data_IF_118629330378
#
_entry.id   IF_118629330378
#
_cell.length_a   1.000
_cell.length_b   1.000
_cell.length_c   1.000
_cell.angle_alpha   90.00
_cell.angle_beta   90.00
_cell.angle_gamma   90.00
#
_symmetry.space_group_name_H-M   'P 1'
#
loop_
_entity.id
_entity.type
_entity.pdbx_description
1 polymer ?
#
# COMPACT_ATOMS: atom_id res chain seq x y z
N UNK A 1 1.17 6.10 -19.33
CA UNK A 1 2.53 4.95 -19.87
C UNK A 1 1.80 4.23 -20.75
N UNK A 2 2.90 2.98 -21.51
CA UNK A 2 2.28 2.49 -22.51
C UNK A 2 1.41 1.12 -21.94
N UNK A 3 0.51 0.86 -21.97
CA UNK A 3 0.07 -0.87 -21.94
C UNK A 3 1.19 -1.82 -22.14
N UNK A 4 1.25 -2.44 -21.11
CA UNK A 4 2.35 -3.71 -21.64
C UNK A 4 1.04 -4.91 -21.82
N UNK A 5 1.56 -5.56 -22.93
CA UNK A 5 0.78 -6.63 -23.53
C UNK A 5 1.66 -7.96 -23.19
N UNK A 6 1.39 -8.89 -22.45
CA UNK A 6 2.14 -9.74 -22.36
C UNK A 6 1.88 -10.93 -23.64
N UNK A 7 3.15 -11.14 -24.15
CA UNK A 7 3.12 -12.20 -25.47
C UNK A 7 2.84 -13.86 -24.83
N UNK A 8 1.29 -14.07 -25.66
CA UNK A 8 0.78 -15.42 -25.77
C UNK A 8 -0.07 -15.61 -24.37
N UNK A 9 -0.29 -14.39 -23.79
CA UNK A 9 -1.17 -14.29 -22.20
C UNK A 9 -2.57 -14.79 -22.88
N UNK A 10 -3.27 -15.72 -21.40
CA UNK A 10 -4.75 -16.34 -21.78
C UNK A 10 -5.30 -16.16 -20.32
N UNK A 11 -5.75 -16.10 -20.00
CA UNK A 11 -6.62 -16.28 -19.03
C UNK A 11 -6.41 -17.65 -18.29
N UNK A 12 -5.96 -18.13 -16.94
CA UNK A 12 -5.68 -19.23 -16.51
C UNK A 12 -7.14 -19.90 -15.85
N UNK A 13 -7.85 -19.30 -15.75
CA UNK A 13 -9.32 -19.26 -14.86
C UNK A 13 -10.29 -19.97 -15.94
N UNK A 14 -10.08 -19.49 -17.53
CA UNK A 14 -10.92 -19.75 -18.45
C UNK A 14 -12.18 -18.72 -18.64
N UNK A 15 -12.52 -17.94 -17.99
CA UNK A 15 -13.81 -17.29 -18.01
C UNK A 15 -13.84 -16.32 -16.83
N UNK A 16 -14.57 -15.36 -17.00
CA UNK A 16 -15.20 -14.21 -15.88
C UNK A 16 -15.59 -14.96 -14.67
N UNK A 17 -16.56 -16.01 -14.82
CA UNK A 17 -17.38 -16.38 -13.61
C UNK A 17 -16.33 -16.81 -12.70
N UNK A 18 -15.13 -17.63 -13.29
CA UNK A 18 -14.51 -18.52 -12.36
C UNK A 18 -12.92 -17.65 -12.31
N UNK A 19 -13.10 -16.50 -12.76
CA UNK A 19 -12.01 -15.10 -12.26
C UNK A 19 -12.58 -14.75 -10.88
N UNK A 20 -14.45 -14.43 -10.92
CA UNK A 20 -15.00 -14.00 -9.85
C UNK A 20 -14.87 -15.13 -8.79
N UNK A 21 -15.18 -15.89 -8.56
CA UNK A 21 -14.98 -17.45 -7.53
C UNK A 21 -13.51 -16.99 -6.90
N UNK A 22 -12.51 -16.92 -8.12
CA UNK A 22 -11.37 -17.32 -7.19
C UNK A 22 -10.94 -15.32 -7.15
N UNK A 23 -11.47 -14.32 -6.95
CA UNK A 23 -10.93 -13.21 -6.37
C UNK A 23 -11.97 -13.31 -5.25
N UNK A 24 -13.06 -13.87 -4.99
CA UNK A 24 -13.55 -14.43 -3.52
C UNK A 24 -12.82 -15.22 -2.52
N UNK A 25 -12.07 -16.26 -3.28
CA UNK A 25 -11.59 -16.76 -2.24
C UNK A 25 -10.30 -16.75 -2.05
N UNK A 26 -9.26 -15.83 -2.83
CA UNK A 26 -8.47 -14.82 -2.56
C UNK A 26 -8.24 -13.58 -1.13
N UNK A 27 -9.98 -13.12 -1.87
CA UNK A 27 -10.20 -11.93 -0.75
C UNK A 27 -10.35 -12.19 1.19
N UNK A 28 -11.57 -13.62 0.68
CA UNK A 28 -12.11 -14.38 2.19
C UNK A 28 -10.59 -14.32 2.96
N UNK A 29 -9.85 -15.54 2.56
CA UNK A 29 -8.53 -16.64 2.72
C UNK A 29 -7.62 -15.22 3.13
N UNK A 30 -7.28 -14.89 2.51
CA UNK A 30 -6.12 -13.19 2.44
C UNK A 30 -6.20 -12.82 4.10
N UNK A 31 -7.75 -12.23 3.97
CA UNK A 31 -7.97 -11.15 5.42
C UNK A 31 -7.89 -11.99 6.53
N UNK A 32 -8.62 -13.39 6.43
CA UNK A 32 -8.28 -13.98 7.52
C UNK A 32 -6.85 -14.35 7.88
N UNK A 33 -5.99 -15.04 6.93
CA UNK A 33 -4.93 -14.94 6.93
C UNK A 33 -4.59 -13.37 7.87
N UNK A 34 -4.48 -12.29 6.88
CA UNK A 34 -3.77 -11.47 7.89
C UNK A 34 -4.10 -11.07 9.11
N UNK A 35 -5.60 -11.40 9.56
CA UNK A 35 -6.20 -10.92 10.70
C UNK A 35 -5.39 -11.77 11.90
N UNK A 36 -5.40 -13.11 11.56
CA UNK A 36 -4.51 -13.77 12.22
C UNK A 36 -2.98 -13.36 12.61
N UNK A 37 -2.08 -13.44 11.24
CA UNK A 37 -0.78 -12.77 11.85
C UNK A 37 -0.62 -11.91 12.49
N UNK A 38 -1.69 -10.85 12.59
CA UNK A 38 -1.19 -9.49 12.81
C UNK A 38 -2.35 -9.20 14.21
N UNK A 39 -3.59 -9.73 14.48
CA UNK A 39 -3.96 -9.94 15.66
C UNK A 39 -5.24 -8.24 15.22
N UNK A 40 -5.62 -8.56 13.90
CA UNK A 40 -6.68 -7.21 13.84
C UNK A 40 -8.01 -7.89 13.96
N UNK A 41 -8.75 -6.76 14.22
CA UNK A 41 -10.07 -7.12 13.88
C UNK A 41 -10.73 -5.76 13.35
N UNK A 42 -11.48 -6.65 12.16
CA UNK A 42 -12.34 -5.93 11.31
C UNK A 42 -13.24 -4.71 11.73
N UNK A 43 -13.07 -3.51 11.24
CA UNK A 43 -13.90 -2.13 11.38
C UNK A 43 -14.39 -1.65 10.50
N UNK A 44 -15.42 -1.42 10.51
CA UNK A 44 -16.23 -0.23 9.52
C UNK A 44 -15.40 1.11 9.08
N UNK A 45 -15.17 1.24 8.44
CA UNK A 45 -14.53 3.00 8.42
C UNK A 45 -15.39 3.80 7.75
N UNK A 46 -15.21 5.25 7.09
CA UNK A 46 -15.35 5.97 6.32
C UNK A 46 -15.05 6.22 4.88
N UNK A 47 -15.82 6.32 4.21
CA UNK A 47 -15.76 6.56 2.60
C UNK A 47 -15.27 8.11 2.54
N UNK A 48 -16.00 8.83 3.48
CA UNK A 48 -15.58 10.41 3.41
C UNK A 48 -14.96 10.91 4.53
N UNK A 49 -14.19 12.00 4.63
CA UNK A 49 -13.58 12.33 6.05
C UNK A 49 -14.58 14.21 5.29
N UNK A 50 -13.92 14.81 6.68
CA UNK A 50 -14.35 16.51 6.47
C UNK A 50 -13.09 17.26 5.68
N UNK A 51 -13.23 18.09 4.96
CA UNK A 51 -12.20 18.83 4.58
C UNK A 51 -11.58 19.71 6.04
N UNK A 52 -10.24 19.61 5.91
CA UNK A 52 -9.23 20.92 6.80
C UNK A 52 -9.25 20.21 8.14
N UNK A 53 -9.48 18.67 7.93
CA UNK A 53 -9.17 18.22 9.24
C UNK A 53 -7.65 17.68 9.44
N UNK A 54 -7.04 17.44 8.24
CA UNK A 54 -6.17 16.63 8.11
C UNK A 54 -5.84 14.89 8.61
N UNK A 55 -6.88 14.63 8.39
CA UNK A 55 -7.52 12.72 8.44
C UNK A 55 -7.16 12.68 7.07
N UNK A 56 -7.76 13.26 6.06
CA UNK A 56 -7.31 12.89 4.59
C UNK A 56 -5.97 12.59 4.56
N UNK A 57 -5.36 11.79 3.14
CA UNK A 57 -4.16 11.71 3.08
C UNK A 57 -4.11 12.99 1.70
N UNK A 58 -2.63 13.99 1.65
CA UNK A 58 -2.59 14.42 0.58
C UNK A 58 -1.63 14.04 -0.52
N UNK A 59 -1.16 12.54 -0.08
CA UNK A 59 -0.58 11.28 -1.31
C UNK A 59 1.18 12.30 -1.52
N UNK A 60 1.07 12.62 -3.09
CA UNK A 60 1.96 13.95 -2.47
C UNK A 60 2.08 15.09 -2.62
N UNK A 61 0.92 15.71 -2.38
CA UNK A 61 0.77 17.19 -1.89
C UNK A 61 0.05 18.13 -3.38
N UNK A 62 0.40 17.22 -4.07
CA UNK A 62 -0.63 17.85 -6.00
C UNK A 62 -1.65 17.04 -5.81
N UNK A 63 -2.05 15.69 -6.06
CA UNK A 63 -3.47 15.01 -6.35
C UNK A 63 -4.36 15.90 -5.50
N UNK A 64 -5.63 15.83 -6.60
CA UNK A 64 -7.06 16.61 -5.99
C UNK A 64 -7.49 15.72 -5.54
N UNK A 65 -8.47 16.12 -4.09
CA UNK A 65 -9.32 15.14 -3.67
C UNK A 65 -10.83 15.30 -4.54
N UNK A 66 -11.80 14.38 -4.30
CA UNK A 66 -12.76 13.73 -5.17
C UNK A 66 -13.51 14.71 -4.18
N UNK A 67 -14.20 15.91 -4.02
CA UNK A 67 -14.41 16.73 -2.85
C UNK A 67 -16.20 17.23 -3.27
N UNK A 68 -16.87 17.66 -1.94
CA UNK A 68 -18.65 18.21 -2.46
C UNK A 68 -19.02 18.62 -1.15
N UNK A 69 -19.80 19.63 -0.95
CA UNK A 69 -20.71 20.26 0.05
C UNK A 69 -21.52 19.37 0.26
N UNK A 70 -21.85 19.38 1.99
CA UNK A 70 -22.87 18.29 2.79
C UNK A 70 -24.28 19.58 3.30
N UNK A 71 -24.73 19.43 2.22
CA UNK A 71 -26.51 20.18 2.65
C UNK A 71 -26.70 20.43 4.21
N UNK A 72 -26.16 19.16 4.97
CA UNK A 72 -27.21 19.38 6.11
C UNK A 72 -26.33 20.18 7.15
N UNK A 73 -24.88 20.14 6.37
CA UNK A 73 -23.82 20.50 7.68
C UNK A 73 -23.91 21.98 6.84
N UNK A 74 -24.67 22.68 6.43
CA UNK A 74 -24.90 24.31 5.52
C UNK A 74 -23.46 24.30 4.78
N UNK A 75 -23.47 23.54 4.07
CA UNK A 75 -22.13 23.43 2.82
C UNK A 75 -20.65 22.91 3.35
N UNK A 76 -20.92 22.62 4.58
CA UNK A 76 -19.38 22.19 5.23
C UNK A 76 -18.86 21.18 3.98
N UNK A 77 -17.66 21.35 2.92
CA UNK A 77 -16.91 20.28 2.84
C UNK A 77 -16.80 19.26 3.42
N UNK A 78 -17.02 17.91 2.46
CA UNK A 78 -16.18 16.66 2.90
C UNK A 78 -15.20 16.21 1.36
N UNK A 79 -14.54 14.86 1.70
CA UNK A 79 -14.03 14.71 0.48
C UNK A 79 -13.73 13.40 0.77
N UNK A 80 -13.35 12.28 -0.31
CA UNK A 80 -13.80 11.07 -0.50
C UNK A 80 -11.90 11.04 -0.10
N UNK A 81 -11.67 9.98 0.57
CA UNK A 81 -10.53 9.40 1.27
C UNK A 81 -9.33 9.11 0.16
N UNK A 82 -8.07 9.41 0.42
CA UNK A 82 -7.36 9.01 -0.42
C UNK A 82 -6.42 7.63 0.14
N UNK A 83 -6.50 7.87 1.97
CA UNK A 83 -5.73 6.96 2.73
C UNK A 83 -6.16 6.77 3.78
N UNK A 84 -7.03 5.98 4.65
CA UNK A 84 -7.26 5.55 6.12
C UNK A 84 -6.01 6.04 7.13
N UNK A 85 -4.82 5.98 6.64
CA UNK A 85 -3.66 6.05 7.69
C UNK A 85 -4.23 6.45 8.93
N UNK A 86 -4.44 8.44 8.79
CA UNK A 86 -4.78 8.83 10.00
C UNK A 86 -5.90 8.87 10.71
N UNK A 87 -6.84 8.34 10.25
CA UNK A 87 -8.19 7.88 10.35
C UNK A 87 -7.76 6.67 11.29
N UNK A 88 -7.08 5.55 10.84
CA UNK A 88 -7.07 4.06 11.79
C UNK A 88 -6.31 4.52 12.57
N UNK A 89 -5.64 5.63 13.33
CA UNK A 89 -4.61 5.72 14.24
C UNK A 89 -5.61 6.81 15.38
N UNK A 90 -6.67 7.86 15.03
CA UNK A 90 -7.69 7.85 15.69
C UNK A 90 -8.71 6.89 16.51
N UNK A 91 -9.00 6.06 15.29
CA UNK A 91 -9.66 5.01 16.03
C UNK A 91 -9.38 4.19 16.89
N UNK A 92 -8.30 3.82 16.76
CA UNK A 92 -7.12 2.78 17.49
C UNK A 92 -7.22 3.78 19.21
N UNK A 93 -6.77 5.11 18.71
CA UNK A 93 -6.52 6.40 20.26
C UNK A 93 -8.14 5.98 20.70
N UNK A 94 -9.48 6.29 20.05
CA UNK A 94 -10.63 6.11 20.72
C UNK A 94 -11.03 4.86 21.22
N UNK A 95 -11.19 4.25 20.56
CA UNK A 95 -11.40 2.40 20.95
C UNK A 95 -10.73 2.20 22.18
N UNK A 96 -9.41 2.54 22.72
CA UNK A 96 -8.59 2.09 23.42
C UNK A 96 -7.64 1.37 23.18
N UNK A 97 -7.33 0.90 22.56
CA UNK A 97 -6.78 -0.32 21.63
C UNK A 97 -5.68 -0.60 22.15
N UNK A 98 -5.02 -1.84 22.92
CA UNK A 98 -3.76 -1.94 23.62
C UNK A 98 -2.67 -2.52 22.69
N UNK A 99 -1.46 -2.28 23.34
CA UNK A 99 -0.33 -2.51 22.29
C UNK A 99 -0.39 -4.52 21.62
N UNK A 100 0.12 -4.90 21.54
CA UNK A 100 0.03 -5.97 20.24
C UNK A 100 -1.27 -6.17 19.07
N UNK A 101 -2.49 -5.43 19.26
CA UNK A 101 -3.64 -5.39 18.67
C UNK A 101 -4.21 -4.55 17.71
N UNK A 102 -4.84 -4.60 16.43
CA UNK A 102 -4.63 -3.82 15.79
C UNK A 102 -6.32 -3.44 15.20
N UNK A 103 -6.35 -3.02 14.32
CA UNK A 103 -7.73 -2.96 13.01
C UNK A 103 -7.23 -2.91 12.03
N UNK A 104 -8.19 -3.90 11.03
CA UNK A 104 -8.15 -3.22 9.64
C UNK A 104 -9.51 -3.24 8.88
N UNK A 105 -9.72 -2.81 7.90
CA UNK A 105 -10.88 -2.51 7.09
C UNK A 105 -10.88 -2.73 5.97
N UNK A 106 -11.83 -2.45 4.81
CA UNK A 106 -12.03 -2.56 3.87
C UNK A 106 -12.31 -0.83 3.32
N UNK A 107 -10.83 -0.35 2.71
CA UNK A 107 -10.57 0.80 2.06
C UNK A 107 -11.00 0.98 1.04
N UNK A 108 -11.66 2.10 0.30
CA UNK A 108 -11.93 2.50 -1.33
C UNK A 108 -11.58 3.81 -1.28
N UNK A 109 -10.82 4.28 -1.93
CA UNK A 109 -10.18 5.63 -2.78
C UNK A 109 -10.64 5.98 -4.03
N UNK A 110 -10.97 6.89 -4.53
CA UNK A 110 -10.91 7.85 -5.54
C UNK A 110 -9.35 8.53 -6.11
N UNK A 111 -8.82 8.60 -6.99
CA UNK A 111 -7.67 9.37 -7.21
C UNK A 111 -7.95 9.57 -8.73
N UNK A 112 -8.52 10.85 -9.05
CA UNK A 112 -8.87 11.46 -9.97
C UNK A 112 -7.66 11.55 -11.08
N UNK A 113 -6.36 11.95 -10.49
CA UNK A 113 -5.38 12.19 -11.29
C UNK A 113 -4.27 11.07 -11.33
N UNK A 114 -4.67 9.79 -11.27
CA UNK A 114 -4.04 8.73 -10.96
C UNK A 114 -3.84 8.19 -12.75
N UNK A 115 -2.33 8.13 -13.34
CA UNK A 115 -2.61 7.41 -14.23
C UNK A 115 -2.44 6.16 -14.73
N UNK A 116 -3.45 6.08 -15.63
CA UNK A 116 -4.11 4.94 -15.60
C UNK A 116 -3.16 3.58 -16.06
N UNK A 117 -2.80 2.17 -16.27
CA UNK A 117 -2.38 0.94 -16.91
C UNK A 117 -2.63 -0.02 -16.44
N UNK A 118 -2.05 -1.32 -16.45
CA UNK A 118 -1.88 -2.53 -15.95
C UNK A 118 -2.30 -2.66 -14.74
N UNK A 119 -1.71 -1.67 -13.28
CA UNK A 119 -1.87 -2.31 -12.44
C UNK A 119 -2.42 -0.78 -11.25
N UNK A 120 -2.66 0.56 -12.38
CA UNK A 120 -3.34 1.51 -11.70
C UNK A 120 -4.64 1.88 -12.32
N UNK A 121 -5.77 2.13 -11.38
CA UNK A 121 -7.21 2.53 -11.69
C UNK A 121 -7.68 3.81 -10.70
N UNK A 122 -8.73 4.36 -11.42
CA UNK A 122 -9.23 5.59 -10.81
C UNK A 122 -9.77 4.93 -9.62
N UNK A 123 -9.85 3.65 -9.10
CA UNK A 123 -10.51 3.58 -7.95
C UNK A 123 -10.06 2.05 -7.32
N UNK A 124 -9.01 2.58 -5.92
CA UNK A 124 -7.84 1.97 -4.97
C UNK A 124 -9.24 1.08 -4.12
N UNK A 125 -8.33 -0.29 -3.83
CA UNK A 125 -9.33 -1.14 -2.94
C UNK A 125 -8.28 -1.59 -2.22
N UNK A 126 -7.98 -1.15 -0.13
CA UNK A 126 -7.06 -1.96 -0.01
C UNK A 126 -7.99 -2.64 1.53
N UNK A 127 -7.04 -3.91 2.05
CA UNK A 127 -7.28 -3.86 3.27
C UNK A 127 -6.33 -3.19 4.11
N UNK A 128 -6.67 -2.00 4.83
CA UNK A 128 -6.16 -0.84 5.12
C UNK A 128 -5.51 -1.22 6.81
N UNK A 129 -4.69 -1.46 7.32
CA UNK A 129 -4.34 -2.12 8.60
C UNK A 129 -3.80 -1.36 9.53
N UNK A 130 -3.68 -0.91 10.62
CA UNK A 130 -3.29 -0.41 11.99
C UNK A 130 -3.22 -1.46 13.24
N UNK A 131 -1.70 -1.18 13.67
CA UNK A 131 -1.54 -2.02 14.87
C UNK A 131 -0.92 -1.15 15.80
N UNK A 132 -1.34 -0.55 17.49
CA UNK A 132 -0.50 -0.23 18.28
C UNK A 132 0.13 -1.27 18.80
N UNK A 133 1.77 -0.71 19.22
CA UNK A 133 2.62 -0.92 19.34
C UNK A 133 3.41 0.12 20.51
N UNK A 134 4.37 -1.01 21.12
CA UNK A 134 5.01 0.30 22.20
C UNK A 134 6.29 1.09 21.67
N UNK A 135 6.86 1.84 22.66
CA UNK A 135 7.99 2.86 21.96
C UNK A 135 9.32 2.25 21.70
N UNK A 136 9.25 1.39 22.47
CA UNK A 136 10.57 0.32 22.34
C UNK A 136 10.05 -0.74 21.03
N UNK A 137 9.43 -0.84 20.68
CA UNK A 137 9.09 -1.35 19.47
C UNK A 137 9.17 -0.94 17.68
N UNK A 138 9.52 0.63 18.20
CA UNK A 138 10.07 1.82 17.29
C UNK A 138 11.52 1.26 16.53
N UNK A 139 11.55 0.23 15.87
CA UNK A 139 12.72 -0.34 15.54
C UNK A 139 13.04 -0.84 14.38
N UNK A 140 13.78 -0.92 13.76
CA UNK A 140 13.83 -1.82 12.02
C UNK A 140 13.58 -3.33 12.37
N UNK A 141 14.09 -3.82 13.23
CA UNK A 141 13.62 -5.13 13.79
C UNK A 141 12.79 -6.09 13.83
N UNK A 142 11.22 -4.74 14.38
CA UNK A 142 9.97 -5.20 14.50
C UNK A 142 9.54 -5.08 13.46
N UNK A 143 10.03 -3.92 12.64
CA UNK A 143 9.40 -3.69 10.82
C UNK A 143 9.51 -4.80 10.00
N UNK A 144 11.19 -5.57 10.09
CA UNK A 144 11.20 -6.49 9.43
C UNK A 144 10.13 -7.95 10.07
N UNK A 145 10.00 -8.25 11.36
CA UNK A 145 9.04 -9.15 11.77
C UNK A 145 7.75 -8.98 11.39
N UNK A 146 7.51 -7.57 11.44
CA UNK A 146 5.96 -7.11 10.83
C UNK A 146 5.78 -8.02 8.90
N UNK A 147 6.31 -7.25 8.50
CA UNK A 147 6.41 -7.89 7.13
C UNK A 147 6.80 -8.98 6.75
N UNK A 148 7.40 -10.00 7.19
CA UNK A 148 7.81 -11.28 7.32
C UNK A 148 6.40 -11.99 7.54
N UNK A 149 5.58 -11.27 8.44
CA UNK A 149 3.84 -12.19 9.28
C UNK A 149 3.15 -11.66 7.98
N UNK A 150 3.42 -10.46 6.92
CA UNK A 150 2.21 -10.04 6.05
C UNK A 150 2.38 -11.05 4.83
N UNK A 151 4.32 -11.21 4.39
CA UNK A 151 4.19 -12.12 3.73
C UNK A 151 4.01 -13.33 3.91
N UNK A 152 4.01 -14.61 4.88
CA UNK A 152 3.35 -15.06 5.63
C UNK A 152 2.24 -15.83 5.19
N UNK A 153 1.14 -14.73 4.83
CA UNK A 153 -0.12 -14.54 5.07
C UNK A 153 -0.71 -14.68 3.47
N UNK A 154 0.37 -13.90 2.31
CA UNK A 154 0.37 -13.82 1.40
C UNK A 154 0.98 -15.26 0.87
N UNK A 155 1.80 -16.02 1.25
CA UNK A 155 2.33 -17.35 0.79
C UNK A 155 1.15 -18.65 0.93
N UNK A 156 0.85 -18.16 2.36
CA UNK A 156 -0.34 -19.23 2.94
C UNK A 156 -1.34 -18.82 2.12
N UNK A 157 -2.07 -18.00 1.97
CA UNK A 157 -3.34 -17.62 0.77
C UNK A 157 -2.92 -17.99 -1.07
N UNK A 158 -1.67 -18.07 -1.47
CA UNK A 158 -0.83 -18.43 -2.28
C UNK A 158 -1.42 -20.08 -2.92
N UNK A 159 -0.41 -20.89 -1.66
CA UNK A 159 -1.04 -22.22 -1.77
C UNK A 159 -2.27 -22.62 -1.36
N UNK A 160 -3.10 -21.98 -0.81
CA UNK A 160 -4.72 -22.61 -0.60
C UNK A 160 -4.99 -22.27 -2.01
N UNK A 161 -4.77 -21.22 -2.68
CA UNK A 161 -5.75 -21.20 -3.87
C UNK A 161 -4.68 -22.04 -4.50
N UNK A 162 -3.69 -22.44 -5.10
CA UNK A 162 -3.23 -23.52 -5.63
C UNK A 162 -4.12 -24.96 -5.08
N UNK A 163 -4.12 -25.49 -4.04
CA UNK A 163 -5.54 -26.89 -4.29
C UNK A 163 -6.56 -26.72 -4.86
N UNK A 164 -7.49 -25.43 -4.93
CA UNK A 164 -8.48 -24.76 -5.24
C UNK A 164 -8.25 -25.03 -7.11
N UNK A 165 -7.07 -24.23 -7.18
CA UNK A 165 -7.22 -23.55 -8.44
C UNK A 165 -5.78 -24.08 -9.42
N UNK A 166 -5.73 -25.36 -9.36
CA UNK A 166 -4.26 -25.99 -9.49
C UNK A 166 -2.79 -25.84 -10.83
N UNK A 167 -4.22 -25.15 -12.00
CA UNK A 167 -3.30 -24.32 -12.97
C UNK A 167 -2.57 -22.73 -12.19
N UNK A 168 -2.84 -22.51 -10.79
CA UNK A 168 -2.52 -21.57 -10.62
C UNK A 168 -0.82 -21.65 -9.68
N UNK A 169 -0.08 -22.00 -10.67
CA UNK A 169 0.94 -22.39 -9.24
C UNK A 169 1.70 -21.53 -8.36
N UNK A 170 2.18 -21.98 -7.52
CA UNK A 170 3.13 -21.20 -6.40
C UNK A 170 3.74 -20.70 -7.38
N UNK A 171 4.51 -19.45 -6.59
CA UNK A 171 6.11 -18.59 -7.29
C UNK A 171 6.79 -17.72 -6.13
N UNK A 172 6.21 -17.89 -5.35
CA UNK A 172 6.83 -16.36 -4.18
C UNK A 172 7.88 -17.64 -3.73
N UNK A 173 9.00 -16.80 -3.07
CA UNK A 173 10.56 -17.69 -2.47
C UNK A 173 10.26 -17.89 -1.29
N UNK A 174 10.88 -18.87 -0.50
CA UNK A 174 10.44 -18.80 0.79
C UNK A 174 10.70 -17.96 1.62
N UNK A 175 11.66 -17.65 1.37
CA UNK A 175 11.68 -15.53 2.18
C UNK A 175 12.11 -14.39 1.47
N UNK A 176 11.49 -13.38 2.34
CA UNK A 176 11.88 -12.27 1.23
C UNK A 176 12.71 -11.45 1.93
N UNK A 177 13.45 -10.94 1.15
CA UNK A 177 14.84 -9.73 1.14
C UNK A 177 14.09 -8.58 1.36
N UNK A 178 14.79 -7.97 2.41
CA UNK A 178 15.20 -7.05 2.90
C UNK A 178 16.50 -5.63 2.43
N UNK A 179 15.98 -5.03 1.66
CA UNK A 179 17.34 -4.07 1.29
C UNK A 179 16.61 -2.32 1.93
N UNK A 180 17.80 -1.51 1.94
CA UNK A 180 17.33 0.09 2.24
C UNK A 180 17.43 0.66 0.79
N UNK A 181 16.65 1.85 0.92
CA UNK A 181 16.67 2.35 -0.49
C UNK A 181 18.10 3.02 -1.25
N UNK A 182 18.49 3.38 0.08
CA UNK A 182 20.56 3.77 -0.20
C UNK A 182 21.37 2.56 -0.62
N UNK A 183 21.09 1.41 -0.13
CA UNK A 183 21.60 0.37 -0.72
C UNK A 183 21.68 -0.27 -1.96
N UNK A 184 20.52 -0.14 -2.35
CA UNK A 184 19.73 -0.32 -3.95
C UNK A 184 19.90 0.31 -4.51
N UNK A 185 20.32 2.60 -4.21
CA UNK A 185 21.42 2.80 -5.07
C UNK A 185 23.09 2.93 -5.39
N UNK A 186 23.00 2.30 -4.23
CA UNK A 186 24.46 2.08 -4.31
C UNK A 186 24.96 0.80 -5.14
N UNK A 187 23.80 -0.21 -5.36
CA UNK A 187 24.45 -1.33 -5.95
C UNK A 187 23.98 -1.01 -7.76
N UNK A 188 23.32 -0.12 -8.07
CA UNK A 188 22.84 0.42 -9.38
C UNK A 188 22.75 1.76 -9.57
N UNK A 189 23.60 2.72 -9.29
CA UNK A 189 24.20 3.79 -9.27
C UNK A 189 22.85 5.05 -10.62
N UNK A 190 23.60 4.18 -12.06
CA UNK A 190 22.68 4.87 -13.25
C UNK A 190 21.83 4.35 -13.41
N UNK A 191 20.86 3.89 -12.42
CA UNK A 191 19.05 3.25 -12.78
C UNK A 191 18.45 4.09 -11.91
N UNK A 192 17.26 4.19 -12.55
CA UNK A 192 16.09 5.01 -12.19
C UNK A 192 15.50 4.16 -11.37
N UNK A 193 14.49 4.71 -9.76
CA UNK A 193 13.89 3.79 -9.24
C UNK A 193 13.58 2.63 -9.35
N UNK A 194 12.38 2.65 -10.37
CA UNK A 194 11.60 1.34 -10.86
C UNK A 194 12.57 0.68 -11.74
N UNK A 195 13.67 0.96 -11.81
CA UNK A 195 14.58 0.05 -12.75
C UNK A 195 15.28 -0.64 -11.56
N UNK A 196 16.00 -0.02 -10.91
CA UNK A 196 16.67 -0.17 -9.83
C UNK A 196 15.62 -1.95 -9.19
N UNK A 197 14.60 -1.41 -8.67
CA UNK A 197 13.56 -2.16 -8.21
C UNK A 197 13.01 -3.30 -8.83
N UNK A 198 13.21 -3.53 -10.42
CA UNK A 198 13.25 -4.38 -11.24
C UNK A 198 14.19 -5.39 -11.24
N UNK A 199 15.34 -4.21 -10.95
CA UNK A 199 17.20 -5.93 -10.89
C UNK A 199 17.04 -6.36 -9.45
N UNK A 200 16.41 -5.87 -8.64
CA UNK A 200 16.28 -6.42 -7.45
C UNK A 200 15.53 -7.74 -6.84
N UNK A 201 14.21 -7.15 -7.24
CA UNK A 201 13.35 -8.00 -7.14
C UNK A 201 12.93 -9.16 -8.47
N UNK A 202 13.67 -8.77 -9.69
CA UNK A 202 14.03 -10.34 -10.45
C UNK A 202 14.69 -11.18 -9.63
N UNK A 203 15.82 -10.80 -9.23
CA UNK A 203 16.75 -11.61 -8.55
C UNK A 203 16.34 -12.04 -7.28
N UNK A 204 15.50 -11.82 -6.64
CA UNK A 204 14.92 -12.49 -5.26
C UNK A 204 13.38 -12.91 -4.88
N UNK A 205 12.90 -12.40 -5.89
CA UNK A 205 11.28 -12.66 -6.20
C UNK A 205 10.67 -11.96 -5.55
N UNK A 206 10.90 -12.01 -3.88
CA UNK A 206 9.82 -10.77 -3.21
C UNK A 206 10.95 -9.99 -2.27
N UNK A 207 10.66 -8.85 -2.41
CA UNK A 207 11.49 -7.33 -1.80
C UNK A 207 10.72 -7.10 -0.84
N UNK A 208 10.99 -6.79 -0.02
CA UNK A 208 10.79 -5.49 0.99
C UNK A 208 12.24 -4.07 0.71
N UNK A 209 11.89 -3.09 0.04
CA UNK A 209 12.71 -1.60 -0.04
C UNK A 209 12.40 -0.62 1.07
N UNK A 210 13.30 -0.76 1.82
CA UNK A 210 13.00 0.13 3.55
C UNK A 210 13.88 1.38 3.10
N UNK A 211 12.75 2.96 3.59
CA UNK A 211 13.54 4.32 3.66
C UNK A 211 13.04 4.63 2.62
N UNK A 212 11.76 4.79 2.04
CA UNK A 212 10.95 5.59 1.22
C UNK A 212 10.29 6.50 1.58
N UNK A 213 10.91 8.09 0.75
CA UNK A 213 10.56 9.62 1.38
C UNK A 213 11.71 9.82 1.64
N UNK A 214 12.56 9.88 2.23
CA UNK A 214 14.00 10.38 2.44
C UNK A 214 14.80 10.43 1.28
N UNK A 215 15.42 11.96 1.26
CA UNK A 215 16.37 11.93 0.54
C UNK A 215 17.60 10.44 0.28
N UNK A 216 18.02 10.68 -0.60
CA UNK A 216 19.20 9.22 -0.77
C UNK A 216 20.47 10.47 -0.92
N UNK A 217 21.82 9.80 -0.67
CA UNK A 217 23.12 10.37 -1.44
C UNK A 217 23.18 10.98 -2.57
N UNK A 218 22.36 10.97 -3.60
CA UNK A 218 21.86 11.80 -4.84
C UNK A 218 21.50 12.78 -4.72
N UNK A 219 20.87 13.19 -3.50
CA UNK A 219 19.62 13.83 -3.36
C UNK A 219 18.45 14.21 -3.20
N UNK A 220 18.24 12.87 -4.08
CA UNK A 220 16.53 12.24 -4.59
C UNK A 220 15.91 11.48 -3.04
N UNK A 221 14.69 11.19 -3.16
CA UNK A 221 14.08 10.18 -2.82
C UNK A 221 13.82 8.86 -4.02
N UNK A 222 13.93 7.93 -3.44
CA UNK A 222 13.85 6.69 -4.04
C UNK A 222 12.51 6.51 -4.84
N UNK A 223 11.22 6.81 -3.67
CA UNK A 223 9.98 7.38 -4.24
C UNK A 223 9.30 8.56 -3.18
N UNK A 224 7.81 8.80 -3.27
CA UNK A 224 7.37 9.97 -2.56
C UNK A 224 6.90 9.14 -1.52
N UNK A 225 6.42 9.91 -0.70
CA UNK A 225 5.60 9.82 1.03
C UNK A 225 5.19 10.86 1.39
N UNK A 226 4.12 11.17 2.33
CA UNK A 226 3.78 12.20 3.02
C UNK A 226 4.22 12.48 4.49
N UNK A 227 4.22 13.20 4.85
CA UNK A 227 5.22 13.93 6.20
C UNK A 227 4.60 13.29 7.03
N UNK A 228 3.49 13.01 6.97
CA UNK A 228 2.70 12.82 8.52
C UNK A 228 1.86 10.97 8.61
N UNK A 229 2.43 10.86 8.29
CA UNK A 229 1.91 9.19 8.55
C UNK A 229 2.76 7.95 8.65
N UNK A 230 3.99 7.71 7.87
CA UNK A 230 4.96 6.72 7.77
C UNK A 230 6.36 7.76 8.26
N UNK A 231 6.96 6.96 9.16
CA UNK A 231 8.38 7.59 10.03
C UNK A 231 9.87 7.17 8.87
N UNK A 232 9.83 7.94 7.84
CA UNK A 232 11.11 7.57 7.04
C UNK A 232 12.35 8.34 7.63
N UNK A 233 11.66 9.48 8.76
CA UNK A 233 13.50 10.32 8.86
C UNK A 233 13.87 10.07 9.99
N UNK A 234 13.47 8.76 10.85
CA UNK A 234 14.29 8.25 12.00
C UNK A 234 14.99 7.29 11.81
N UNK A 235 16.68 7.70 12.40
CA UNK A 235 17.83 7.03 11.78
C UNK A 235 17.35 5.45 12.30
N UNK A 236 17.89 4.31 12.13
CA UNK A 236 17.93 3.20 12.65
C UNK A 236 18.98 2.23 12.81
N UNK A 237 19.31 1.47 13.26
CA UNK A 237 20.24 0.75 13.78
C UNK A 237 21.15 0.12 12.66
N UNK A 238 20.53 0.10 11.29
CA UNK A 238 21.44 -0.31 10.21
C UNK A 238 22.25 0.79 9.77
N UNK A 239 22.40 2.00 10.33
CA UNK A 239 22.67 3.34 9.69
C UNK A 239 22.33 3.72 8.75
N UNK A 240 21.25 4.06 8.69
CA UNK A 240 20.36 4.65 7.23
C UNK A 240 18.95 5.30 8.13
N UNK A 241 18.40 5.90 7.52
CA UNK A 241 17.00 6.63 7.81
C UNK A 241 16.08 5.76 7.10
N UNK A 242 14.76 5.93 8.03
CA UNK A 242 13.47 5.00 7.68
C UNK A 242 13.02 4.19 8.63
N UNK A 243 11.71 3.65 8.57
CA UNK A 243 11.41 2.77 9.87
C UNK A 243 10.02 2.28 8.66
N UNK A 244 10.07 2.57 7.45
CA UNK A 244 9.14 1.96 6.58
C UNK A 244 9.40 1.30 5.05
N UNK A 245 8.69 1.14 4.14
CA UNK A 245 9.21 0.45 2.78
C UNK A 245 7.97 0.20 2.31
N UNK A 246 8.08 -0.59 1.27
CA UNK A 246 7.18 -0.74 0.13
C UNK A 246 7.47 -2.92 -0.70
N UNK A 247 6.86 -3.37 -0.02
CA UNK A 247 6.43 -4.78 -0.36
C UNK A 247 6.75 -5.25 -1.88
N UNK A 248 7.51 -5.25 -2.23
CA UNK A 248 7.21 -5.58 -3.99
C UNK A 248 7.64 -7.31 -4.35
N UNK A 249 6.66 -7.61 -5.10
CA UNK A 249 7.15 -9.19 -5.56
C UNK A 249 7.20 -9.42 -7.18
N UNK A 250 8.38 -10.13 -7.83
CA UNK A 250 7.84 -10.11 -9.42
C UNK A 250 6.90 -10.86 -9.37
N UNK A 251 6.35 -10.09 -10.51
CA UNK A 251 4.92 -10.08 -11.28
C UNK A 251 5.45 -10.91 -12.56
N UNK A 252 5.66 -12.50 -12.87
CA UNK A 252 5.58 -13.27 -13.79
C UNK A 252 4.99 -12.87 -15.51
N UNK A 253 3.65 -12.65 -15.24
CA UNK A 253 2.72 -11.53 -16.36
C UNK A 253 3.60 -10.56 -17.09
N UNK A 254 3.68 -9.33 -16.14
CA UNK A 254 4.18 -8.23 -16.30
C UNK A 254 5.81 -8.33 -16.97
N UNK A 255 6.12 -9.02 -16.43
CA UNK A 255 7.91 -9.04 -16.36
C UNK A 255 8.41 -7.77 -15.54
N UNK A 256 8.33 -7.37 -14.26
CA UNK A 256 8.53 -6.24 -13.47
C UNK A 256 8.28 -6.51 -12.03
N UNK A 257 8.84 -5.49 -11.39
CA UNK A 257 8.42 -5.35 -9.73
C UNK A 257 7.36 -4.96 -9.81
N UNK A 258 6.62 -5.60 -8.88
CA UNK A 258 5.11 -5.08 -8.80
C UNK A 258 5.09 -4.70 -6.92
N UNK A 259 4.25 -3.86 -6.97
CA UNK A 259 4.43 -3.28 -5.66
C UNK A 259 2.83 -4.20 -5.17
N UNK A 260 2.64 -4.40 -3.74
CA UNK A 260 1.65 -4.87 -3.28
C UNK A 260 1.06 -4.10 -2.17
N UNK A 261 1.81 -3.79 -1.15
CA UNK A 261 1.97 -2.88 0.49
C UNK A 261 2.63 -1.97 0.09
N UNK A 262 2.72 -0.96 0.72
CA UNK A 262 3.24 0.23 1.50
C UNK A 262 2.46 0.19 3.21
N UNK A 263 3.89 0.61 3.85
CA UNK A 263 3.76 0.17 5.42
C UNK A 263 4.82 0.76 5.97
N UNK A 264 4.65 1.16 6.87
CA UNK A 264 5.79 1.62 7.83
C UNK A 264 5.24 1.61 9.86
N UNK A 265 6.22 1.91 10.35
CA UNK A 265 6.47 2.33 11.79
C UNK A 265 5.82 3.94 11.76
N UNK A 266 4.69 4.38 12.07
CA UNK A 266 4.11 5.70 12.24
C UNK A 266 5.11 6.73 12.64
N UNK A 267 5.11 7.79 12.45
CA UNK A 267 5.44 8.98 12.83
C UNK A 267 5.15 9.26 14.35
N UNK A 268 6.18 9.04 14.93
CA UNK A 268 5.63 9.86 16.72
C UNK A 268 5.90 11.49 16.82
N UNK A 269 5.87 12.02 17.94
CA UNK A 269 5.77 13.40 17.84
C UNK A 269 7.04 14.20 17.30
N UNK A 270 8.21 13.84 17.75
CA UNK A 270 9.21 14.31 16.95
C UNK A 270 9.62 13.69 15.88
N UNK A 271 9.20 12.74 14.99
CA UNK A 271 9.76 12.73 13.82
C UNK A 271 8.73 13.06 12.55
N UNK A 272 7.24 13.57 13.01
CA UNK A 272 6.70 14.57 12.51
C UNK A 272 6.82 15.72 12.39
N UNK A 273 7.21 16.22 13.45
CA UNK A 273 7.94 17.62 13.58
C UNK A 273 9.00 17.77 12.48
N UNK A 274 9.58 17.09 12.33
CA UNK A 274 10.89 16.88 11.83
C UNK A 274 10.13 16.79 10.19
N UNK A 275 9.49 15.59 9.86
CA UNK A 275 9.26 15.80 8.50
C UNK A 275 8.32 16.73 7.70
N UNK A 276 7.60 17.41 8.73
CA UNK A 276 6.76 18.47 8.22
C UNK A 276 7.63 19.75 8.05
N UNK A 277 8.94 19.84 8.85
CA UNK A 277 9.62 20.92 8.47
C UNK A 277 10.58 20.62 7.29
N UNK A 278 11.59 19.25 6.97
CA UNK A 278 11.45 18.68 5.91
C UNK A 278 11.14 18.98 4.58
N UNK A 279 9.53 19.03 4.29
CA UNK A 279 9.13 19.19 3.71
C UNK A 279 8.13 20.56 3.76
N UNK A 280 8.16 21.62 3.95
CA UNK A 280 8.10 22.75 4.28
C UNK A 280 6.42 22.94 4.68
N UNK A 281 5.99 21.92 5.54
CA UNK A 281 4.67 21.79 5.64
C UNK A 281 4.02 22.18 7.04
N UNK A 282 5.34 23.22 7.66
CA UNK A 282 5.13 23.13 9.24
C UNK A 282 3.19 24.00 9.02
N UNK A 283 2.66 24.45 8.93
CA UNK A 283 1.39 24.60 8.88
C UNK A 283 0.05 23.24 9.27
N UNK A 284 0.51 22.27 8.74
CA UNK A 284 -0.37 21.16 9.16
C UNK A 284 -0.14 20.71 10.53
N UNK A 285 0.81 21.75 11.20
CA UNK A 285 0.60 21.38 12.59
C UNK A 285 -0.53 21.33 13.46
N UNK A 286 -1.44 22.77 13.03
CA UNK A 286 -2.63 23.55 13.34
C UNK A 286 -4.13 22.20 12.95
N UNK A 287 -3.69 21.49 12.57
CA UNK A 287 -5.19 20.71 11.84
C UNK A 287 -5.47 19.58 12.89
N UNK A 288 -6.52 19.13 12.75
CA UNK A 288 -7.18 18.55 14.36
C UNK A 288 -6.15 16.94 14.31
N UNK A 289 -5.52 16.34 13.33
CA UNK A 289 -5.21 14.99 13.91
C UNK A 289 -3.57 15.27 13.91
N UNK A 290 -3.25 16.55 13.58
CA UNK A 290 -1.93 16.77 13.82
C UNK A 290 -1.69 17.41 15.07
N UNK A 291 -2.31 18.04 15.71
CA UNK A 291 -2.54 18.47 16.89
C UNK A 291 -2.69 17.24 18.21
N UNK A 292 -3.33 16.09 17.79
CA UNK A 292 -3.65 15.24 18.82
C UNK A 292 -2.49 14.11 18.98
N UNK A 293 -1.70 14.58 17.64
CA UNK A 293 -0.40 13.79 17.59
C UNK A 293 0.71 14.32 18.41
N UNK A 294 0.80 15.51 17.81
CA UNK A 294 1.93 16.38 18.90
C UNK A 294 1.59 16.48 20.74
N UNK A 295 0.80 16.53 21.12
CA UNK A 295 -0.09 16.64 22.26
C UNK A 295 0.17 15.00 23.16
N UNK A 296 0.90 13.86 22.23
CA UNK A 296 1.16 12.87 22.79
C UNK A 296 -0.43 11.86 22.70
N UNK A 297 -2.08 12.34 22.21
CA UNK A 297 -2.70 11.82 22.89
C UNK A 297 -3.02 10.44 21.75
N UNK A 298 -2.24 9.78 21.02
CA UNK A 298 -2.98 9.03 20.16
C UNK A 298 -1.26 8.02 20.19
N UNK A 299 -2.06 6.73 20.07
CA UNK A 299 -0.83 5.41 20.60
C UNK A 299 0.35 5.58 19.42
N UNK A 300 1.31 4.90 19.53
CA UNK A 300 2.45 4.36 18.59
C UNK A 300 1.80 3.48 18.02
N UNK A 301 2.10 3.51 16.47
CA UNK A 301 1.73 2.56 15.51
C UNK A 301 2.21 1.87 14.79
N UNK A 302 2.03 0.70 13.88
CA UNK A 302 2.86 0.45 12.88
C UNK A 302 1.54 -0.06 11.69
N UNK A 303 1.61 0.60 10.01
CA UNK A 303 0.35 -0.16 9.77
C UNK A 303 0.49 0.44 8.19
N UNK A 304 -0.12 -0.24 7.23
CA UNK A 304 0.02 0.27 5.81
C UNK A 304 -1.53 -0.33 5.25
N UNK A 305 -0.99 -0.10 3.58
CA UNK A 305 -2.54 -0.52 3.01
C UNK A 305 -1.76 -1.79 2.24
N UNK A 306 -2.53 -3.15 2.00
CA UNK A 306 -2.48 -4.00 1.00
C UNK A 306 -3.48 -4.12 -0.18
N UNK A 307 -3.43 -3.48 -1.60
CA UNK A 307 -3.71 -3.38 -2.48
C UNK A 307 -4.90 -4.83 -2.63
N UNK A 308 -5.90 -5.14 -2.64
CA UNK A 308 -6.95 -5.96 -2.90
C UNK A 308 -6.85 -6.33 -4.19
N UNK A 309 -7.28 -5.53 -4.96
CA UNK A 309 -7.03 -5.58 -6.26
C UNK A 309 -6.22 -6.11 -7.01
N UNK A 310 -4.31 -5.73 -6.84
CA UNK A 310 -3.44 -5.66 -6.55
C UNK A 310 -2.88 -7.16 -6.64
N UNK A 311 -3.16 -7.59 -5.28
CA UNK A 311 -3.04 -9.00 -4.72
C UNK A 311 -3.51 -10.12 -5.30
N UNK A 312 -5.01 -9.84 -5.35
CA UNK A 312 -5.68 -10.52 -6.71
C UNK A 312 -5.09 -10.78 -8.30
N UNK A 313 -4.82 -9.48 -8.55
CA UNK A 313 -4.58 -9.17 -9.84
C UNK A 313 -3.18 -10.26 -10.31
N UNK A 314 -2.33 -10.59 -8.85
CA UNK A 314 -0.72 -10.73 -9.22
C UNK A 314 -1.16 -12.28 -9.08
N UNK A 315 -2.08 -13.05 -7.78
CA UNK A 315 -2.63 -14.35 -7.53
C UNK A 315 -2.32 -15.10 -8.63
N UNK A 316 -3.55 -14.62 -9.30
CA UNK A 316 -4.86 -14.95 -10.38
C UNK A 316 -3.75 -14.98 -11.40
N UNK A 317 -2.87 -13.89 -11.80
CA UNK A 317 -1.85 -13.91 -12.98
C UNK A 317 -2.80 -13.61 -13.90
N UNK A 318 -3.44 -12.29 -13.67
CA UNK A 318 -3.52 -11.59 -14.42
C UNK A 318 -3.03 -10.36 -15.10
N UNK A 319 -3.19 -10.14 -16.01
CA UNK A 319 -2.57 -9.06 -17.29
C UNK A 319 -2.47 -7.70 -16.77
N UNK A 320 -3.64 -7.51 -16.86
CA UNK A 320 -4.54 -6.33 -16.55
C UNK A 320 -5.50 -5.84 -14.79
N UNK A 321 -5.33 -4.83 -14.05
CA UNK A 321 -6.36 -4.96 -13.02
C UNK A 321 -7.66 -4.98 -12.97
N UNK A 322 -7.65 -4.31 -14.66
CA UNK A 322 -9.69 -4.29 -15.10
C UNK A 322 -9.90 -5.91 -15.12
N UNK A 323 -8.92 -6.62 -14.98
CA UNK A 323 -9.74 -8.26 -15.25
C UNK A 323 -10.23 -8.81 -13.67
N UNK A 324 -9.81 -8.02 -12.82
CA UNK A 324 -9.82 -8.43 -11.30
C UNK A 324 -11.27 -7.25 -10.90
N UNK A 325 -11.42 -6.23 -10.96
CA UNK A 325 -12.80 -4.52 -10.80
C UNK A 325 -12.67 -4.49 -11.83
N UNK A 326 -13.58 -4.06 -11.63
CA UNK A 326 -14.96 -2.68 -12.49
C UNK A 326 -14.14 -1.71 -12.55
N UNK A 327 -14.11 -1.11 -13.41
CA UNK A 327 -13.70 0.25 -13.22
C UNK A 327 -13.81 1.66 -14.87
N UNK A 328 -13.51 2.29 -14.91
CA UNK A 328 -13.78 3.40 -15.98
C UNK A 328 -12.33 3.11 -16.31
N UNK A 329 -12.34 3.24 -17.92
CA UNK A 329 -10.94 2.44 -18.76
C UNK A 329 -11.30 3.60 -20.26
N UNK A 330 -10.28 4.26 -20.95
CA UNK A 330 -10.57 4.93 -21.76
C UNK A 330 -10.44 4.17 -22.99
N UNK A 331 -11.77 4.28 -24.06
CA UNK A 331 -12.05 3.47 -25.67
C UNK A 331 -10.56 3.04 -25.95
N UNK A 332 -9.56 3.62 -26.07
CA UNK A 332 -8.18 2.49 -27.11
C UNK A 332 -7.95 2.19 -25.66
N UNK A 333 -7.57 2.25 -24.21
CA UNK A 333 -7.24 0.90 -23.45
C UNK A 333 -8.36 -0.38 -23.66
N UNK A 334 -9.19 0.03 -23.56
CA UNK A 334 -10.55 -0.93 -24.01
C UNK A 334 -10.23 -1.93 -25.20
N UNK A 335 -9.98 -1.48 -25.97
CA UNK A 335 -9.64 -1.59 -27.26
C UNK A 335 -7.95 -2.53 -27.14
N UNK A 336 -7.51 -1.91 -27.06
CA UNK A 336 -5.80 -2.27 -26.68
C UNK A 336 -5.98 -3.62 -25.77
N UNK A 337 -6.75 -3.93 -24.45
CA UNK A 337 -7.12 -4.94 -24.01
C UNK A 337 -7.44 -5.77 -24.95
N UNK A 338 -8.64 -5.89 -25.44
CA UNK A 338 -9.46 -6.74 -26.34
C UNK A 338 -8.33 -7.27 -27.61
N UNK A 339 -7.70 -6.52 -28.19
CA UNK A 339 -6.93 -7.08 -29.02
C UNK A 339 -5.66 -7.91 -28.75
N UNK A 340 -5.46 -7.76 -27.11
CA UNK A 340 -4.27 -8.24 -26.57
C UNK A 340 -4.82 -9.58 -25.78
N UNK A 341 -5.94 -10.15 -25.89
CA UNK A 341 -7.03 -11.21 -25.45
C UNK A 341 -6.79 -11.14 -23.86
N UNK A 342 -6.99 -10.13 -23.23
CA UNK A 342 -7.13 -8.98 -21.85
C UNK A 342 -8.25 -9.02 -22.01
N UNK A 343 -9.54 -9.51 -20.57
CA UNK A 343 -10.82 -9.25 -20.99
C UNK A 343 -11.01 -8.39 -19.94
N UNK A 344 -11.44 -6.92 -19.46
CA UNK A 344 -12.10 -6.01 -18.96
C UNK A 344 -13.29 -5.94 -18.12
N UNK A 345 -12.96 -6.90 -16.98
CA UNK A 345 -14.59 -6.52 -16.28
C UNK A 345 -15.39 -5.61 -16.16
#
# INVERSE_FOLDING_TARGET
MTLIKPSGYRNLLENVENTEKAIKHVKDMFQENLSAQLALLRVTAPMVVLTGTGINDDLNSVERPVSFPIRDMNEQRAEVVHSLAKWKRLKLGEMKVAPGRGIYTDMNALRPDEELDNIHSLYVDQWDWEKVITREQRNIAFLKQTVRRIYEAIKVTENKLYVEFPQLVPSLPEEIHFIHAQQLLDLYPGKKPKERENEIVRRYGAVFVIGIGAALSDGEPHDGRAADYDDWSTPNEEGYNGLNGDLLLWNPVLGNAFEVSSMGIRVDETSLARQLEIRGQQAKRDLYFHKKLLAGELPCTIGGGIGQSRLCMYLLRKAHIGEIKSSIWPESMRRECSEAGIELV
#
